data_IF_715805936842
#
_entry.id   IF_715805936842
#
_cell.length_a   1.000
_cell.length_b   1.000
_cell.length_c   1.000
_cell.angle_alpha   90.00
_cell.angle_beta   90.00
_cell.angle_gamma   90.00
#
_symmetry.space_group_name_H-M   'P 1'
#
loop_
_entity.id
_entity.type
_entity.pdbx_description
1 polymer ?
#
# COMPACT_ATOMS: atom_id res chain seq x y z
N UNK A 1 -5.16 -9.52 -21.87
CA UNK A 1 -5.76 -8.88 -20.47
C UNK A 1 -5.11 -9.99 -19.71
N UNK A 2 -3.93 -9.13 -18.90
CA UNK A 2 -3.14 -9.90 -18.13
C UNK A 2 -3.43 -9.52 -16.48
N UNK A 3 -4.75 -9.61 -15.69
CA UNK A 3 -4.28 -9.50 -14.03
C UNK A 3 -3.37 -9.86 -13.31
N UNK A 4 -2.18 -9.02 -12.73
CA UNK A 4 -1.74 -8.92 -11.51
C UNK A 4 -2.10 -8.84 -10.31
N UNK A 5 -2.20 -9.63 -9.55
CA UNK A 5 -2.70 -9.66 -7.88
C UNK A 5 -1.59 -8.59 -7.07
N UNK A 6 -2.30 -7.71 -6.24
CA UNK A 6 -1.51 -7.25 -5.30
C UNK A 6 -0.57 -9.05 -4.20
N UNK A 7 0.20 -9.04 -3.56
CA UNK A 7 0.43 -10.19 -2.91
C UNK A 7 0.03 -9.40 -1.58
N UNK A 8 -1.56 -9.70 -1.17
CA UNK A 8 -2.20 -9.61 0.00
C UNK A 8 -1.79 -10.92 0.94
N UNK A 9 -1.14 -10.63 2.10
CA UNK A 9 -1.00 -11.17 3.33
C UNK A 9 -2.19 -12.23 3.59
N UNK A 10 -2.20 -13.13 2.75
CA UNK A 10 -3.40 -14.19 2.63
C UNK A 10 -3.12 -15.02 4.09
N UNK A 11 -3.26 -14.66 5.27
CA UNK A 11 -3.75 -15.70 6.04
C UNK A 11 -4.84 -17.13 5.81
N UNK A 12 -3.22 -17.73 5.98
CA UNK A 12 -4.36 -19.70 5.00
C UNK A 12 -5.18 -19.42 6.37
N UNK A 13 -6.74 -20.08 5.64
CA UNK A 13 -7.33 -20.42 6.81
C UNK A 13 -8.03 -21.90 6.25
N UNK A 14 -6.84 -22.73 6.77
CA UNK A 14 -7.45 -24.35 6.54
C UNK A 14 -7.84 -24.82 7.59
N UNK A 15 -9.20 -26.00 7.58
CA UNK A 15 -9.91 -26.28 8.28
C UNK A 15 -9.39 -27.37 9.69
N UNK A 16 -9.08 -26.69 11.17
CA UNK A 16 -9.94 -27.98 11.94
C UNK A 16 -10.58 -26.72 12.90
N UNK A 17 -11.38 -26.77 13.62
CA UNK A 17 -12.07 -26.03 13.93
C UNK A 17 -11.44 -25.42 15.64
N UNK A 18 -10.95 -26.49 15.79
CA UNK A 18 -10.67 -26.07 17.63
C UNK A 18 -9.30 -26.28 17.47
N UNK A 19 -8.03 -26.17 16.40
CA UNK A 19 -6.80 -25.70 16.41
C UNK A 19 -6.77 -24.17 16.01
N UNK A 20 -7.85 -23.86 14.79
CA UNK A 20 -8.21 -22.75 14.28
C UNK A 20 -8.01 -21.51 15.11
N UNK A 21 -9.36 -22.16 16.35
CA UNK A 21 -9.40 -21.07 17.45
C UNK A 21 -8.13 -21.00 18.46
N UNK A 22 -7.17 -21.40 18.64
CA UNK A 22 -6.14 -21.69 19.40
C UNK A 22 -4.98 -20.83 18.80
N UNK A 23 -4.69 -21.06 17.11
CA UNK A 23 -3.88 -20.34 16.64
C UNK A 23 -4.50 -18.88 16.40
N UNK A 24 -5.68 -18.43 16.15
CA UNK A 24 -6.77 -17.26 15.99
C UNK A 24 -6.25 -16.66 17.15
N UNK A 25 -6.12 -17.01 18.59
CA UNK A 25 -5.94 -16.33 19.93
C UNK A 25 -4.83 -15.64 19.88
N UNK A 26 -3.87 -16.88 19.60
CA UNK A 26 -2.43 -16.10 19.60
C UNK A 26 -1.84 -15.84 19.05
N UNK A 27 -2.52 -15.26 17.56
CA UNK A 27 -2.44 -14.44 16.50
C UNK A 27 -2.70 -12.90 16.68
N UNK A 28 -4.16 -13.44 17.63
CA UNK A 28 -4.73 -11.94 18.24
C UNK A 28 -3.76 -11.19 19.46
N UNK A 29 -3.26 -12.62 20.22
CA UNK A 29 -2.41 -11.74 21.24
C UNK A 29 -0.87 -11.49 21.02
N UNK A 30 -0.45 -11.71 20.11
CA UNK A 30 0.92 -10.64 19.23
C UNK A 30 0.52 -9.79 18.59
N UNK A 31 -0.47 -9.90 18.05
CA UNK A 31 -1.08 -8.52 17.31
C UNK A 31 -1.38 -7.41 18.33
N UNK A 32 -1.88 -7.48 19.74
CA UNK A 32 -2.00 -6.79 21.05
C UNK A 32 -1.02 -6.68 21.46
N UNK A 33 0.46 -7.22 21.38
CA UNK A 33 1.81 -6.44 22.01
C UNK A 33 2.35 -6.10 21.00
N UNK A 34 2.20 -6.27 19.47
CA UNK A 34 3.20 -5.84 18.45
C UNK A 34 2.58 -4.04 18.63
N UNK A 35 1.27 -4.02 18.10
CA UNK A 35 0.61 -2.36 18.33
C UNK A 35 1.26 -1.23 19.22
N UNK A 36 1.02 -1.63 20.27
CA UNK A 36 1.80 -0.37 21.34
C UNK A 36 3.39 -0.44 20.76
N UNK A 37 4.01 -1.37 20.86
CA UNK A 37 5.24 -1.27 20.46
C UNK A 37 5.61 -0.36 18.74
N UNK A 38 4.86 -0.85 17.97
CA UNK A 38 4.68 0.18 16.39
C UNK A 38 4.03 1.47 16.73
N UNK A 39 3.29 1.33 17.88
CA UNK A 39 2.71 3.16 18.32
C UNK A 39 3.61 3.89 18.52
N UNK A 40 4.55 2.94 19.89
CA UNK A 40 6.22 3.92 20.48
C UNK A 40 6.59 4.11 19.47
N UNK A 41 6.97 3.44 18.45
CA UNK A 41 8.21 3.92 17.34
C UNK A 41 8.02 4.89 16.39
N UNK A 42 6.58 4.94 15.64
CA UNK A 42 6.06 6.16 14.72
C UNK A 42 5.99 7.62 16.01
N UNK A 43 5.57 7.21 17.66
CA UNK A 43 5.70 8.33 17.98
C UNK A 43 7.06 8.97 18.26
N UNK A 44 8.18 8.39 18.06
CA UNK A 44 9.43 9.42 18.38
C UNK A 44 9.94 9.76 17.23
N UNK A 45 9.20 9.99 15.77
CA UNK A 45 9.29 11.08 14.77
C UNK A 45 7.88 11.87 14.51
N UNK A 46 6.62 11.46 14.96
CA UNK A 46 5.45 11.75 14.69
C UNK A 46 4.91 12.56 16.36
N UNK A 47 5.09 13.74 16.58
CA UNK A 47 4.94 14.52 17.81
C UNK A 47 3.70 15.10 17.80
N UNK A 48 2.70 14.80 18.78
CA UNK A 48 1.94 15.63 19.30
C UNK A 48 0.03 15.35 18.06
N UNK A 49 -0.02 14.07 17.77
CA UNK A 49 -1.09 13.79 17.04
C UNK A 49 -1.29 11.65 17.49
N UNK A 50 -1.57 11.76 18.82
CA UNK A 50 -1.94 10.02 19.19
C UNK A 50 -2.65 9.66 18.31
N UNK A 51 -4.27 10.42 18.84
CA UNK A 51 -5.51 9.92 17.86
C UNK A 51 -5.16 9.71 16.16
N UNK A 52 -4.44 10.40 15.56
CA UNK A 52 -4.21 10.23 13.98
C UNK A 52 -3.33 9.00 13.56
N UNK A 53 -2.47 8.88 14.12
CA UNK A 53 -1.84 7.70 14.68
C UNK A 53 -2.55 6.00 15.17
N UNK A 54 -3.59 6.27 15.78
CA UNK A 54 -4.35 5.06 16.72
C UNK A 54 -5.01 4.55 15.49
N UNK A 55 -5.73 5.44 15.08
CA UNK A 55 -6.88 5.58 13.39
C UNK A 55 -6.03 5.08 12.74
N UNK A 56 -5.00 5.41 12.14
CA UNK A 56 -4.41 4.54 11.02
C UNK A 56 -3.06 3.51 11.17
N UNK A 57 -3.13 2.92 12.49
CA UNK A 57 -3.01 1.67 12.82
C UNK A 57 -3.82 0.71 12.92
N UNK A 58 -5.09 1.44 13.06
CA UNK A 58 -6.26 0.68 13.04
C UNK A 58 -6.95 0.26 11.62
N UNK A 59 -6.72 1.52 11.06
CA UNK A 59 -6.83 0.96 9.59
C UNK A 59 -6.03 0.07 8.65
N UNK A 60 -4.45 0.25 9.04
CA UNK A 60 -3.61 -0.49 8.94
C UNK A 60 -4.14 -2.04 9.63
N UNK A 61 -3.89 -2.42 10.19
CA UNK A 61 -4.46 -3.88 10.99
C UNK A 61 -5.48 -4.35 10.56
N UNK A 62 -6.41 -3.68 9.96
CA UNK A 62 -7.54 -4.17 9.19
C UNK A 62 -7.68 -4.33 7.85
N UNK A 63 -6.40 -3.75 7.28
CA UNK A 63 -6.29 -4.26 6.05
C UNK A 63 -7.16 -2.92 5.26
N UNK A 64 -7.23 -1.78 5.48
CA UNK A 64 -8.09 -1.42 4.94
C UNK A 64 -7.51 0.47 4.49
N UNK A 65 -8.09 1.30 3.61
CA UNK A 65 -7.33 2.39 3.19
C UNK A 65 -7.75 3.43 4.58
N UNK A 66 -7.37 4.45 4.07
CA UNK A 66 -7.15 5.45 4.95
C UNK A 66 -7.18 6.63 4.42
N UNK A 67 -8.12 7.72 4.73
CA UNK A 67 -8.16 8.90 4.17
C UNK A 67 -7.67 10.09 4.92
N UNK A 68 -6.32 10.60 4.70
CA UNK A 68 -5.66 12.08 5.56
C UNK A 68 -6.04 13.15 5.10
N UNK A 69 -6.98 13.56 5.77
CA UNK A 69 -7.51 15.49 5.66
C UNK A 69 -6.70 15.91 6.40
N UNK A 70 -6.36 17.11 6.38
CA UNK A 70 -5.70 18.30 7.18
C UNK A 70 -4.86 19.34 6.20
N UNK A 71 -4.25 20.19 6.81
CA UNK A 71 -3.33 21.16 6.27
C UNK A 71 -2.04 20.58 5.56
N UNK A 72 -1.52 21.66 4.72
CA UNK A 72 -0.24 21.08 4.42
C UNK A 72 0.57 21.80 5.06
N UNK A 73 1.58 20.92 5.10
CA UNK A 73 2.55 20.81 6.07
C UNK A 73 2.49 20.14 8.07
N UNK A 74 1.70 19.30 7.95
CA UNK A 74 1.48 18.66 9.10
C UNK A 74 1.96 17.36 9.01
N UNK A 75 2.61 17.00 8.43
CA UNK A 75 3.62 15.78 8.36
C UNK A 75 2.58 14.61 7.73
N UNK A 76 1.64 14.56 7.04
CA UNK A 76 0.93 13.61 6.63
C UNK A 76 2.01 12.30 5.56
N UNK A 77 2.96 13.20 4.96
CA UNK A 77 4.20 12.57 4.26
C UNK A 77 5.25 11.56 5.13
N UNK A 78 5.37 12.65 6.32
CA UNK A 78 6.35 11.49 7.52
C UNK A 78 5.68 10.68 8.14
N UNK A 79 4.60 10.86 8.43
CA UNK A 79 3.60 9.72 9.33
C UNK A 79 3.86 8.40 8.60
N UNK A 80 3.27 8.44 7.50
CA UNK A 80 3.40 7.32 6.38
C UNK A 80 4.66 6.73 6.12
N UNK A 81 5.38 7.58 5.79
CA UNK A 81 7.17 7.17 5.54
C UNK A 81 7.28 6.47 6.92
N UNK A 82 7.31 6.73 8.16
CA UNK A 82 7.33 6.22 9.70
C UNK A 82 7.12 5.11 9.64
N UNK A 83 5.40 5.00 9.44
CA UNK A 83 4.78 3.80 9.34
C UNK A 83 5.21 2.47 8.66
N UNK A 84 5.69 2.89 6.92
CA UNK A 84 6.63 1.62 6.26
C UNK A 84 7.78 1.48 6.64
N UNK A 85 8.71 2.41 7.53
CA UNK A 85 9.90 1.76 7.89
C UNK A 85 9.77 1.39 8.83
N UNK A 86 9.04 1.13 10.21
CA UNK A 86 8.21 0.58 11.15
C UNK A 86 8.19 -0.69 11.16
N UNK A 87 7.58 -1.51 10.04
CA UNK A 87 7.12 -2.63 9.22
C UNK A 87 7.85 -3.21 8.44
N UNK A 88 8.89 -2.31 7.98
CA UNK A 88 9.62 -2.82 6.77
C UNK A 88 8.84 -2.75 5.37
N UNK A 89 8.16 -1.90 5.41
CA UNK A 89 7.47 -2.34 3.99
C UNK A 89 7.31 -1.63 2.73
N UNK A 90 7.51 -1.66 1.37
CA UNK A 90 7.91 -0.87 0.33
C UNK A 90 6.72 0.02 0.51
N UNK A 91 7.30 1.36 0.87
CA UNK A 91 6.43 2.52 0.63
C UNK A 91 6.81 3.37 -0.93
N UNK A 92 5.53 3.61 -1.29
CA UNK A 92 5.82 4.35 -2.99
C UNK A 92 4.64 5.83 -2.59
N UNK A 93 5.20 6.74 -2.97
CA UNK A 93 4.73 8.23 -2.84
C UNK A 93 3.73 8.24 -4.19
N UNK A 94 3.10 8.96 -4.62
CA UNK A 94 2.27 8.98 -5.94
C UNK A 94 1.79 10.91 -5.93
N UNK A 95 2.40 11.54 -6.09
CA UNK A 95 1.88 12.97 -6.51
C UNK A 95 0.99 12.56 -7.45
N UNK A 96 -0.07 13.34 -6.88
CA UNK A 96 -1.14 13.22 -8.27
C UNK A 96 -1.46 14.82 -8.96
N UNK A 97 -1.22 15.19 -9.99
CA UNK A 97 -0.85 16.07 -10.76
C UNK A 97 -1.81 16.28 -11.72
N UNK A 98 -2.73 17.34 -12.69
CA UNK A 98 -3.71 17.23 -13.44
C UNK A 98 -2.97 16.73 -14.95
N UNK A 99 -1.58 16.21 -14.91
CA UNK A 99 -0.93 15.87 -16.34
C UNK A 99 -0.70 14.25 -15.86
N UNK A 100 -0.76 13.63 -15.28
CA UNK A 100 -0.37 11.93 -14.61
C UNK A 100 -1.15 11.43 -15.03
N UNK A 101 -1.06 10.72 -15.82
CA UNK A 101 -1.20 9.78 -16.70
C UNK A 101 -1.74 7.98 -15.70
N UNK A 102 -2.78 7.12 -16.14
CA UNK A 102 -2.82 5.79 -15.51
C UNK A 102 -1.39 4.88 -15.75
N UNK A 103 -0.92 5.15 -16.77
CA UNK A 103 0.47 4.35 -17.33
C UNK A 103 1.75 5.14 -15.87
N UNK A 104 1.54 6.00 -15.42
CA UNK A 104 2.87 6.48 -14.72
C UNK A 104 2.89 5.85 -13.17
N UNK A 105 0.79 5.82 -12.79
CA UNK A 105 1.36 5.06 -11.83
C UNK A 105 1.24 3.34 -11.91
N UNK A 106 0.11 3.11 -12.82
CA UNK A 106 0.11 1.38 -13.36
C UNK A 106 1.58 0.71 -13.81
N UNK A 107 2.22 1.75 -14.19
CA UNK A 107 3.50 0.79 -15.61
C UNK A 107 3.27 0.99 -16.98
N UNK A 108 4.24 0.27 -17.77
CA UNK A 108 4.54 0.34 -18.55
C UNK A 108 4.74 -1.19 -19.40
N UNK A 109 4.57 -1.69 -20.78
CA UNK A 109 5.35 -2.68 -21.33
C UNK A 109 6.37 -1.70 -21.95
N UNK A 110 7.36 -2.44 -22.22
CA UNK A 110 8.60 -1.69 -23.02
C UNK A 110 9.46 -3.30 -23.40
N UNK A 111 9.43 -2.52 -25.18
CA UNK A 111 10.00 -3.65 -26.05
C UNK A 111 11.75 -4.11 -25.82
N UNK A 112 12.05 -4.91 -24.78
CA UNK A 112 13.67 -5.35 -24.87
C UNK A 112 14.42 -6.16 -25.98
N UNK A 113 15.55 -6.05 -26.08
CA UNK A 113 16.07 -6.84 -27.28
C UNK A 113 17.21 -7.84 -26.05
N UNK A 114 16.90 -8.62 -25.86
CA UNK A 114 18.35 -10.06 -25.82
C UNK A 114 19.37 -9.73 -26.46
N UNK A 115 20.22 -9.06 -25.96
CA UNK A 115 21.60 -8.78 -26.44
C UNK A 115 22.13 -10.77 -27.03
N UNK A 116 21.92 -11.63 -26.34
CA UNK A 116 22.77 -12.88 -26.48
C UNK A 116 21.81 -13.29 -27.41
N UNK A 117 20.72 -13.28 -28.04
CA UNK A 117 19.54 -13.89 -29.16
C UNK A 117 19.28 -13.18 -30.21
N UNK A 118 19.26 -11.65 -30.29
CA UNK A 118 18.28 -11.02 -30.57
C UNK A 118 17.07 -10.93 -30.72
N UNK A 119 16.73 -11.80 -29.78
CA UNK A 119 15.11 -12.04 -29.35
C UNK A 119 14.62 -10.62 -29.03
N UNK A 120 13.78 -9.85 -29.38
CA UNK A 120 12.62 -9.00 -28.92
C UNK A 120 11.62 -9.56 -28.17
N UNK A 121 11.70 -8.78 -26.73
CA UNK A 121 10.18 -9.23 -26.18
C UNK A 121 9.20 -8.11 -24.82
N UNK A 122 8.43 -7.86 -24.78
CA UNK A 122 7.64 -7.35 -24.10
C UNK A 122 7.96 -7.12 -22.57
N UNK A 123 8.73 -6.76 -22.09
CA UNK A 123 9.00 -6.75 -20.47
C UNK A 123 7.91 -5.11 -19.68
N UNK A 124 7.37 -6.00 -18.57
CA UNK A 124 6.36 -5.32 -17.69
C UNK A 124 7.59 -4.11 -16.73
N UNK A 125 7.23 -2.97 -16.80
CA UNK A 125 7.75 -2.10 -16.19
C UNK A 125 6.70 -2.06 -15.05
N UNK A 126 6.82 -2.32 -14.09
CA UNK A 126 5.61 -2.07 -12.72
C UNK A 126 5.85 -0.67 -12.06
N UNK A 127 4.76 -0.24 -12.41
CA UNK A 127 4.38 1.28 -11.98
C UNK A 127 4.35 1.61 -9.89
N UNK A 128 4.29 2.99 -9.65
CA UNK A 128 4.65 2.97 -7.94
C UNK A 128 3.21 2.39 -7.48
N UNK A 129 2.31 1.83 -8.22
CA UNK A 129 0.83 1.20 -7.39
C UNK A 129 1.44 -0.15 -6.51
N UNK A 130 2.26 -1.02 -7.41
CA UNK A 130 2.62 -2.28 -7.02
C UNK A 130 3.85 -2.29 -5.47
N UNK A 131 3.74 -1.16 -4.75
CA UNK A 131 3.88 -0.96 -3.36
C UNK A 131 2.76 -1.70 -2.43
N UNK A 132 3.78 -1.99 -1.10
CA UNK A 132 2.37 -2.53 -0.47
C UNK A 132 2.18 -1.38 0.80
N UNK A 133 3.12 -0.24 0.62
CA UNK A 133 2.10 0.80 1.78
C UNK A 133 1.83 2.65 0.52
N UNK A 134 1.34 2.57 0.14
CA UNK A 134 0.69 3.70 -0.48
C UNK A 134 0.27 4.86 -0.44
N UNK A 135 0.88 6.20 -0.78
CA UNK A 135 0.49 7.59 0.04
C UNK A 135 -0.14 7.90 -1.51
N UNK A 136 -1.27 8.37 -1.95
CA UNK A 136 -1.57 9.03 -3.00
C UNK A 136 -1.57 10.24 -1.97
N UNK A 137 -1.21 11.31 -2.88
CA UNK A 137 -1.45 12.51 -2.82
C UNK A 137 -1.61 13.74 -3.43
N UNK A 138 -2.70 14.67 -2.81
CA UNK A 138 -2.87 15.31 -3.71
C UNK A 138 -4.61 14.46 -5.04
N UNK A 139 -4.73 13.30 -4.93
CA UNK A 139 -5.63 12.38 -5.65
C UNK A 139 -6.73 13.44 -6.24
N UNK A 140 -7.28 14.79 -5.71
CA UNK A 140 -8.27 15.49 -6.39
C UNK A 140 -7.93 16.35 -7.35
N UNK A 141 -6.72 16.63 -7.99
CA UNK A 141 -6.01 17.37 -8.65
C UNK A 141 -6.09 16.02 -9.78
N UNK A 142 -6.11 15.14 -10.26
CA UNK A 142 -5.67 14.16 -11.45
C UNK A 142 -7.01 13.95 -12.09
N UNK A 143 -6.75 13.97 -13.24
CA UNK A 143 -8.21 12.78 -14.07
C UNK A 143 -8.89 12.35 -13.56
N UNK A 144 -9.90 12.30 -13.80
CA UNK A 144 -11.24 11.07 -13.42
C UNK A 144 -10.61 9.97 -13.83
N UNK A 145 -9.92 9.66 -15.18
CA UNK A 145 -9.63 8.45 -15.80
C UNK A 145 -8.29 7.87 -14.95
N UNK A 146 -7.01 8.68 -14.38
CA UNK A 146 -5.87 8.45 -13.57
C UNK A 146 -6.97 7.94 -11.86
N UNK A 147 -7.78 8.50 -11.54
CA UNK A 147 -8.52 8.28 -10.48
C UNK A 147 -9.10 6.47 -10.44
N UNK A 148 -9.30 6.67 -11.27
CA UNK A 148 -10.35 5.21 -11.64
C UNK A 148 -9.15 4.03 -11.63
N UNK A 149 -8.15 4.16 -11.87
CA UNK A 149 -6.63 3.08 -11.87
C UNK A 149 -7.06 3.02 -10.28
N UNK A 150 -6.53 4.10 -9.83
CA UNK A 150 -6.59 3.96 -8.53
C UNK A 150 -7.56 3.32 -7.79
N UNK A 151 -8.55 3.74 -7.94
CA UNK A 151 -9.84 2.91 -6.90
C UNK A 151 -9.85 1.40 -7.78
N UNK A 152 -9.31 1.02 -8.78
CA UNK A 152 -9.48 -0.26 -8.97
C UNK A 152 -8.61 -1.07 -8.49
N UNK A 153 -6.96 -0.86 -8.02
CA UNK A 153 -6.32 -1.34 -7.28
C UNK A 153 -6.37 -1.16 -5.74
N UNK A 154 -7.48 -0.51 -5.44
CA UNK A 154 -7.97 -0.07 -3.65
C UNK A 154 -9.02 -1.42 -3.85
N UNK A 155 -10.00 -1.66 -4.73
CA UNK A 155 -10.84 -2.03 -4.45
C UNK A 155 -11.00 -3.88 -4.61
N UNK A 156 -9.97 -3.91 -5.75
CA UNK A 156 -9.70 -5.27 -6.33
C UNK A 156 -8.47 -6.05 -5.64
N UNK A 157 -7.55 -5.22 -4.97
CA UNK A 157 -6.42 -5.54 -5.02
C UNK A 157 -5.77 -6.10 -5.91
N UNK A 158 -6.07 -5.65 -7.29
CA UNK A 158 -5.09 -6.35 -9.01
C UNK A 158 -5.89 -5.03 -9.61
N UNK A 159 -5.15 -4.97 -10.54
CA UNK A 159 -4.81 -3.48 -11.81
C UNK A 159 -5.24 -4.89 -12.72
N UNK A 160 -6.17 -4.33 -14.05
CA UNK A 160 -6.08 -5.13 -15.13
C UNK A 160 -5.10 -3.81 -16.08
N UNK A 161 -4.62 -4.18 -17.15
CA UNK A 161 -3.72 -3.23 -17.73
C UNK A 161 -3.34 -4.01 -19.18
#
# INVERSE_FOLDING_TARGET
>A
MIRRRFGALRLGVGLSWLATMSESEAEIQSLLERVPRLRAEIAKAVVGQPVVVDELLTAFVAGGHCLLEGLPGLGKTLLIRTLGQAVSLTFHRIQFTPDLMPSDIIGTEVLEEDHATGKRFFRFNPGPIFGQLILADEINRTPPKTQAALLEAMQEGAITY
#
